data_IF_417026176554
#
_entry.id   IF_417026176554
#
_cell.length_a   1.000
_cell.length_b   1.000
_cell.length_c   1.000
_cell.angle_alpha   90.00
_cell.angle_beta   90.00
_cell.angle_gamma   90.00
#
_symmetry.space_group_name_H-M   'P 1'
#
loop_
_entity.id
_entity.type
_entity.pdbx_description
1 polymer ?
#
# COMPACT_ATOMS: atom_id res chain seq x y z
N UNK A 1 -20.35 9.17 13.44
CA UNK A 1 -21.64 9.62 12.27
C UNK A 1 -21.05 10.43 11.19
N UNK A 2 -21.32 10.06 10.46
CA UNK A 2 -20.45 10.22 8.43
C UNK A 2 -20.90 11.76 8.86
N UNK A 3 -20.35 12.52 7.78
CA UNK A 3 -20.96 13.85 7.40
C UNK A 3 -22.15 13.72 6.35
N UNK A 4 -22.26 13.06 5.86
CA UNK A 4 -23.61 12.68 4.81
C UNK A 4 -24.74 12.61 5.52
N UNK A 5 -24.62 11.83 6.76
CA UNK A 5 -26.38 11.75 7.51
C UNK A 5 -26.42 12.54 8.62
N UNK A 6 -25.70 13.58 8.52
CA UNK A 6 -26.12 15.01 9.12
C UNK A 6 -26.41 16.28 8.17
N UNK A 7 -25.36 15.82 7.12
CA UNK A 7 -26.30 16.64 5.39
C UNK A 7 -27.84 16.36 5.96
N UNK A 8 -28.10 14.62 5.36
CA UNK A 8 -29.35 14.40 5.05
C UNK A 8 -30.43 14.79 6.31
N UNK A 9 -30.28 15.06 7.53
CA UNK A 9 -31.22 15.40 8.34
C UNK A 9 -31.68 16.82 8.68
N UNK A 10 -30.64 17.73 7.97
CA UNK A 10 -30.78 19.29 7.48
C UNK A 10 -31.75 19.04 6.55
N UNK A 11 -31.36 18.54 5.41
CA UNK A 11 -32.59 18.00 3.83
C UNK A 11 -33.40 18.02 3.94
N UNK A 12 -34.17 17.09 5.49
CA UNK A 12 -34.67 16.72 5.17
C UNK A 12 -35.73 17.52 6.31
N UNK A 13 -35.00 18.13 7.17
CA UNK A 13 -35.57 19.34 8.10
C UNK A 13 -36.47 20.57 6.73
N UNK A 14 -35.46 21.06 6.00
CA UNK A 14 -35.83 21.76 4.83
C UNK A 14 -37.05 21.58 3.88
N UNK A 15 -37.35 20.31 3.42
CA UNK A 15 -37.82 19.56 2.60
C UNK A 15 -38.76 19.75 3.02
N UNK A 16 -39.00 19.62 4.91
CA UNK A 16 -39.92 19.79 5.15
C UNK A 16 -41.20 20.41 5.37
N UNK A 17 -39.82 22.07 5.94
CA UNK A 17 -40.56 22.87 5.80
C UNK A 17 -40.97 23.68 4.51
N UNK A 18 -40.44 23.54 3.57
CA UNK A 18 -40.54 24.41 2.14
C UNK A 18 -41.21 23.58 1.31
N UNK A 19 -41.63 22.31 1.65
CA UNK A 19 -43.15 21.38 0.75
C UNK A 19 -42.28 21.90 -0.86
N UNK A 20 -41.00 21.45 -0.99
CA UNK A 20 -40.60 21.24 -2.62
C UNK A 20 -41.81 20.34 -3.37
N UNK A 21 -41.78 20.51 -4.74
CA UNK A 21 -41.86 19.40 -5.71
C UNK A 21 -41.24 18.02 -5.77
N UNK A 22 -41.30 17.38 -5.63
CA UNK A 22 -40.31 15.94 -5.70
C UNK A 22 -39.58 15.90 -7.10
N UNK A 23 -39.69 16.78 -7.92
CA UNK A 23 -39.12 16.66 -8.95
C UNK A 23 -37.67 17.85 -8.90
N UNK A 24 -37.98 18.26 -7.87
CA UNK A 24 -36.76 19.78 -7.65
C UNK A 24 -36.08 18.66 -6.39
N UNK A 25 -37.01 18.32 -5.78
CA UNK A 25 -35.83 17.84 -4.52
C UNK A 25 -34.75 16.64 -5.46
N UNK A 26 -34.59 15.89 -5.86
CA UNK A 26 -33.62 15.32 -6.67
C UNK A 26 -32.50 16.05 -6.79
N UNK A 27 -32.98 17.30 -7.41
CA UNK A 27 -32.30 18.69 -8.35
C UNK A 27 -31.29 19.00 -7.63
N UNK A 28 -32.29 19.75 -6.34
CA UNK A 28 -31.44 20.33 -5.03
C UNK A 28 -30.59 19.30 -4.08
N UNK A 29 -30.77 18.29 -3.79
CA UNK A 29 -30.08 16.97 -3.07
C UNK A 29 -28.66 16.78 -4.04
N UNK A 30 -28.63 16.88 -5.04
CA UNK A 30 -28.00 16.54 -5.77
C UNK A 30 -26.99 17.55 -6.03
N UNK A 31 -27.60 19.12 -5.62
CA UNK A 31 -26.33 20.37 -5.95
C UNK A 31 -26.04 20.37 -4.64
N UNK A 32 -26.12 19.90 -3.52
CA UNK A 32 -25.36 19.72 -2.19
C UNK A 32 -24.81 18.87 -1.89
N UNK A 33 -24.71 17.62 -2.59
CA UNK A 33 -23.45 16.86 -2.44
C UNK A 33 -22.42 17.10 -2.81
N UNK A 34 -21.34 16.35 -1.64
CA UNK A 34 -19.77 16.66 -2.34
C UNK A 34 -19.40 16.26 -3.34
N UNK A 35 -18.48 16.50 -4.29
CA UNK A 35 -17.71 16.48 -5.42
C UNK A 35 -17.34 14.94 -5.41
N UNK A 36 -16.79 14.31 -4.68
CA UNK A 36 -16.59 12.68 -4.67
C UNK A 36 -17.66 11.92 -4.96
N UNK A 37 -18.67 12.46 -4.25
CA UNK A 37 -19.77 11.74 -4.61
C UNK A 37 -20.44 11.54 -5.68
N UNK A 38 -20.77 13.10 -6.39
CA UNK A 38 -20.91 13.65 -7.54
C UNK A 38 -20.24 13.22 -8.60
N UNK A 39 -18.81 12.62 -8.71
CA UNK A 39 -18.21 11.73 -9.86
C UNK A 39 -18.14 10.52 -9.85
N UNK A 40 -18.94 9.55 -9.14
CA UNK A 40 -19.22 8.17 -9.00
C UNK A 40 -20.51 8.04 -9.39
N UNK A 41 -21.36 9.41 -8.63
CA UNK A 41 -22.57 9.20 -9.71
C UNK A 41 -22.79 9.57 -10.89
N UNK A 42 -21.71 9.75 -11.69
CA UNK A 42 -21.85 10.58 -13.06
C UNK A 42 -21.21 9.09 -13.63
N UNK A 43 -20.68 8.71 -13.00
CA UNK A 43 -20.65 6.86 -13.78
C UNK A 43 -21.41 5.99 -13.46
N UNK A 44 -22.58 5.58 -13.15
CA UNK A 44 -23.39 4.83 -12.89
C UNK A 44 -24.74 5.46 -13.76
N UNK A 45 -24.77 4.38 -14.70
CA UNK A 45 -25.93 4.07 -15.69
C UNK A 45 -27.06 3.15 -15.20
N UNK A 46 -28.41 3.30 -15.36
CA UNK A 46 -28.82 4.46 -15.45
C UNK A 46 -29.07 5.71 -14.05
N UNK A 47 -28.98 7.16 -14.17
CA UNK A 47 -28.85 7.94 -13.49
C UNK A 47 -30.42 7.67 -12.34
N UNK A 48 -30.49 7.82 -10.70
CA UNK A 48 -31.45 7.47 -10.29
C UNK A 48 -32.71 9.10 -10.51
N UNK A 49 -33.77 9.24 -11.39
CA UNK A 49 -34.45 10.24 -11.15
C UNK A 49 -35.34 10.57 -9.76
N UNK A 50 -35.21 9.57 -9.18
CA UNK A 50 -36.16 9.82 -7.77
C UNK A 50 -34.98 10.56 -7.06
N UNK A 51 -35.63 11.10 -5.55
CA UNK A 51 -35.28 11.53 -4.71
C UNK A 51 -34.27 10.35 -3.82
N UNK A 52 -35.67 9.46 -3.43
CA UNK A 52 -35.00 8.25 -2.46
C UNK A 52 -34.14 7.36 -2.81
N UNK A 53 -34.22 6.88 -4.26
CA UNK A 53 -33.11 6.31 -4.72
C UNK A 53 -32.30 6.72 -4.84
N UNK A 54 -31.69 7.90 -5.53
CA UNK A 54 -30.52 9.15 -4.86
C UNK A 54 -29.94 9.02 -3.62
N UNK A 55 -30.76 9.03 -2.72
CA UNK A 55 -30.82 8.67 -0.79
C UNK A 55 -29.64 7.57 -0.86
N UNK A 56 -30.14 6.84 -1.56
CA UNK A 56 -30.19 5.03 -1.05
C UNK A 56 -28.69 4.96 -1.20
N UNK A 57 -28.99 5.59 -2.75
CA UNK A 57 -27.41 5.08 -3.55
C UNK A 57 -26.39 6.04 -3.45
N UNK A 58 -26.37 7.46 -2.73
CA UNK A 58 -25.14 7.97 -2.05
C UNK A 58 -24.97 7.33 -1.24
N UNK A 59 -25.84 7.06 0.02
CA UNK A 59 -25.41 6.65 1.69
C UNK A 59 -24.51 5.50 1.00
N UNK A 60 -25.00 4.35 0.25
CA UNK A 60 -24.25 3.14 -0.22
C UNK A 60 -22.72 3.39 -0.59
N UNK A 61 -22.47 4.52 -1.28
CA UNK A 61 -21.19 5.11 -1.76
C UNK A 61 -20.61 5.90 -0.63
N UNK A 62 -21.04 6.02 0.48
CA UNK A 62 -20.59 7.22 1.65
C UNK A 62 -20.26 5.70 2.41
N UNK A 63 -20.52 5.06 2.33
CA UNK A 63 -20.44 3.49 3.75
C UNK A 63 -18.50 2.81 2.55
N UNK A 64 -18.98 2.59 1.22
CA UNK A 64 -18.03 2.53 0.47
C UNK A 64 -16.94 2.92 0.25
N UNK A 65 -16.93 4.36 0.49
CA UNK A 65 -15.92 5.55 0.61
C UNK A 65 -15.17 5.54 1.73
N UNK A 66 -16.32 5.24 3.38
CA UNK A 66 -15.68 5.34 4.18
C UNK A 66 -14.58 3.90 4.41
N UNK A 67 -14.93 2.44 4.29
CA UNK A 67 -14.25 1.70 3.83
C UNK A 67 -12.78 1.73 3.59
N UNK A 68 -12.94 2.52 1.90
CA UNK A 68 -11.57 2.67 1.38
C UNK A 68 -10.81 3.63 2.21
N UNK A 69 -11.01 4.88 2.66
CA UNK A 69 -10.45 5.63 3.51
C UNK A 69 -10.16 4.58 4.99
N UNK A 70 -10.45 4.09 5.37
CA UNK A 70 -10.06 2.83 6.20
C UNK A 70 -8.85 1.97 6.28
N UNK A 71 -9.33 0.83 5.40
CA UNK A 71 -8.29 0.23 4.84
C UNK A 71 -6.63 0.66 4.50
N UNK A 72 -6.92 2.00 3.72
CA UNK A 72 -6.02 2.91 3.18
C UNK A 72 -4.83 3.09 4.49
N UNK A 73 -5.38 3.03 5.29
CA UNK A 73 -4.79 3.67 6.61
C UNK A 73 -3.93 2.62 7.37
N UNK A 74 -4.06 1.31 6.44
CA UNK A 74 -3.59 0.15 7.02
C UNK A 74 -2.43 -0.26 5.84
N UNK A 75 -2.87 0.36 4.79
CA UNK A 75 -1.97 -0.24 3.56
C UNK A 75 -0.77 0.36 3.21
N UNK A 76 -1.10 1.90 3.47
CA UNK A 76 0.00 3.10 3.08
C UNK A 76 1.19 2.84 4.07
N UNK A 77 1.55 1.78 4.98
CA UNK A 77 2.52 1.63 6.08
C UNK A 77 3.35 0.58 4.70
N UNK A 78 2.79 0.12 3.71
CA UNK A 78 3.46 -0.61 3.00
C UNK A 78 3.37 -0.52 1.42
N UNK A 79 2.86 0.41 0.68
CA UNK A 79 2.72 0.65 -0.59
C UNK A 79 3.57 1.17 -1.33
N UNK A 80 4.65 1.68 -0.71
CA UNK A 80 5.83 2.79 -0.99
C UNK A 80 7.06 1.35 -2.30
N UNK A 81 6.43 0.43 -2.32
CA UNK A 81 7.29 -0.58 -3.59
C UNK A 81 6.66 -1.15 -4.41
N UNK A 82 6.06 -0.67 -5.06
CA UNK A 82 5.72 -1.03 -6.54
C UNK A 82 5.64 -0.18 -7.40
N UNK A 83 6.73 0.62 -7.46
CA UNK A 83 7.14 0.92 -9.13
C UNK A 83 7.08 0.01 -10.16
N UNK A 84 5.66 0.42 -10.67
CA UNK A 84 5.35 -0.09 -11.96
C UNK A 84 6.50 0.32 -12.89
N UNK A 85 7.08 -1.06 -13.65
CA UNK A 85 7.53 -0.81 -15.31
C UNK A 85 6.95 -1.79 -16.02
N UNK A 86 5.56 -1.37 -16.28
CA UNK A 86 5.12 -1.58 -17.73
C UNK A 86 5.56 -1.00 -18.81
N UNK A 87 5.67 -2.26 -20.02
CA UNK A 87 5.67 -1.78 -21.51
C UNK A 87 7.33 -1.58 -21.78
N UNK A 88 8.36 -2.80 -22.66
CA UNK A 88 8.03 -2.70 -24.07
C UNK A 88 8.35 -4.09 -24.61
N UNK A 89 7.90 -4.47 -25.43
CA UNK A 89 8.29 -5.42 -26.33
C UNK A 89 9.38 -5.58 -27.18
N UNK A 90 9.69 -6.97 -26.63
CA UNK A 90 10.57 -7.48 -28.04
C UNK A 90 10.29 -8.75 -27.98
N UNK A 91 9.59 -9.52 -28.79
CA UNK A 91 9.52 -10.68 -29.26
C UNK A 91 10.84 -11.15 -29.70
N UNK A 92 11.15 -11.95 -28.90
CA UNK A 92 12.33 -13.18 -29.55
C UNK A 92 12.26 -14.52 -29.10
N UNK A 93 12.84 -15.50 -29.98
CA UNK A 93 12.15 -16.59 -29.36
C UNK A 93 12.63 -17.73 -28.08
N UNK A 94 11.94 -18.65 -27.62
CA UNK A 94 12.02 -19.49 -26.88
C UNK A 94 13.62 -20.39 -27.21
N UNK A 95 14.21 -19.88 -26.36
CA UNK A 95 14.71 -21.46 -25.97
C UNK A 95 14.89 -21.26 -24.10
N UNK A 96 14.42 -22.60 -23.71
CA UNK A 96 14.54 -22.66 -22.54
C UNK A 96 16.22 -22.99 -21.46
N UNK A 97 17.09 -22.17 -21.83
CA UNK A 97 18.20 -21.88 -20.95
C UNK A 97 17.90 -21.96 -19.38
N UNK A 98 18.02 -22.25 -18.67
CA UNK A 98 17.47 -22.18 -17.22
C UNK A 98 18.44 -20.52 -16.49
N UNK A 99 17.71 -19.89 -16.85
CA UNK A 99 18.18 -18.51 -16.06
C UNK A 99 18.64 -18.20 -14.77
N UNK A 100 20.36 -18.45 -14.34
CA UNK A 100 20.31 -18.07 -13.19
C UNK A 100 19.41 -17.06 -12.48
N UNK A 101 18.16 -17.52 -11.60
CA UNK A 101 17.69 -16.45 -11.05
C UNK A 101 18.86 -16.10 -9.99
N UNK A 102 19.18 -14.78 -10.15
CA UNK A 102 19.95 -14.40 -9.02
C UNK A 102 19.20 -14.11 -8.05
N UNK A 103 19.93 -14.72 -6.20
CA UNK A 103 18.70 -15.22 -5.69
C UNK A 103 17.64 -14.22 -4.93
N UNK A 104 16.60 -13.97 -5.55
CA UNK A 104 15.41 -13.25 -4.86
C UNK A 104 14.79 -14.01 -3.90
N UNK A 105 15.57 -13.88 -2.90
CA UNK A 105 15.27 -14.23 -1.31
C UNK A 105 13.97 -13.82 -0.39
N UNK A 106 13.06 -14.62 -0.08
CA UNK A 106 11.74 -14.38 0.47
C UNK A 106 12.38 -13.44 1.91
N UNK A 107 11.66 -12.85 1.74
CA UNK A 107 11.98 -12.36 3.17
C UNK A 107 11.50 -13.69 4.21
N UNK A 108 12.65 -13.64 5.72
CA UNK A 108 12.59 -14.53 6.53
C UNK A 108 11.42 -13.89 6.93
N UNK A 109 10.59 -14.77 7.80
CA UNK A 109 9.51 -14.64 8.70
C UNK A 109 10.08 -14.64 10.36
N UNK A 110 9.17 -14.16 10.99
CA UNK A 110 9.61 -13.65 12.57
C UNK A 110 9.91 -14.69 13.29
N UNK A 111 9.29 -15.91 12.88
CA UNK A 111 9.50 -17.24 13.60
C UNK A 111 10.88 -18.03 13.16
N UNK A 112 11.52 -18.07 11.79
CA UNK A 112 12.76 -18.37 10.89
C UNK A 112 13.75 -17.58 11.12
N UNK A 113 13.81 -16.08 11.89
CA UNK A 113 14.66 -16.02 12.32
C UNK A 113 15.30 -16.32 13.80
N UNK A 114 14.00 -16.25 14.78
CA UNK A 114 14.23 -16.69 15.89
C UNK A 114 14.82 -18.23 15.56
N UNK A 115 14.59 -18.71 15.37
CA UNK A 115 14.96 -20.42 14.89
C UNK A 115 16.82 -20.01 14.82
N UNK A 116 17.00 -19.22 13.43
CA UNK A 116 18.31 -18.95 13.21
C UNK A 116 18.99 -18.53 13.96
N UNK A 117 18.55 -17.73 14.58
CA UNK A 117 19.21 -16.78 16.06
C UNK A 117 19.70 -17.86 17.17
N UNK A 118 18.55 -18.87 17.52
CA UNK A 118 18.68 -19.99 18.38
C UNK A 118 19.98 -21.06 17.36
N UNK A 119 20.22 -21.09 16.21
CA UNK A 119 20.90 -21.80 15.94
C UNK A 119 22.48 -21.67 15.59
N UNK A 120 22.55 -20.34 16.07
CA UNK A 120 23.79 -19.34 15.63
C UNK A 120 23.67 -19.43 14.12
N UNK A 121 22.77 -18.95 13.34
CA UNK A 121 22.74 -18.98 12.03
C UNK A 121 22.66 -17.89 11.24
N UNK A 122 23.21 -17.19 10.17
CA UNK A 122 23.09 -16.03 9.60
C UNK A 122 21.52 -16.01 9.06
N UNK A 123 21.33 -14.54 8.75
CA UNK A 123 19.44 -14.29 8.70
C UNK A 123 19.76 -13.93 7.39
N UNK A 124 21.19 -13.47 6.78
CA UNK A 124 21.45 -13.34 5.15
C UNK A 124 21.60 -14.77 4.13
N UNK A 125 22.40 -15.72 4.38
CA UNK A 125 23.31 -16.53 4.15
C UNK A 125 22.24 -18.77 4.58
N UNK A 126 22.06 -18.11 5.79
CA UNK A 126 21.53 -19.46 6.79
C UNK A 126 22.61 -20.48 7.01
N UNK A 127 24.11 -20.21 6.76
CA UNK A 127 25.08 -20.58 6.99
C UNK A 127 24.99 -20.55 8.81
N UNK A 128 26.16 -21.22 9.42
CA UNK A 128 26.51 -21.17 10.82
C UNK A 128 27.65 -20.65 11.17
N UNK A 129 28.43 -20.18 12.13
CA UNK A 129 29.55 -19.73 12.65
C UNK A 129 29.54 -18.20 12.14
N UNK A 130 28.59 -17.20 11.64
CA UNK A 130 28.72 -15.63 11.35
C UNK A 130 27.41 -15.16 11.32
N UNK A 131 27.10 -14.15 11.72
CA UNK A 131 25.61 -13.16 11.49
C UNK A 131 25.87 -12.04 10.36
N UNK A 132 25.19 -11.91 9.97
CA UNK A 132 24.57 -10.89 8.74
C UNK A 132 25.77 -9.60 8.92
N UNK A 133 26.56 -8.70 9.65
CA UNK A 133 27.11 -7.98 9.31
C UNK A 133 28.51 -8.60 9.47
N UNK A 134 28.65 -9.62 8.93
CA UNK A 134 29.96 -10.37 8.67
C UNK A 134 29.75 -11.68 7.89
N UNK A 135 28.94 -11.69 6.88
CA UNK A 135 28.18 -12.40 5.87
C UNK A 135 29.50 -12.03 4.64
N UNK A 136 29.95 -13.16 3.90
CA UNK A 136 30.67 -13.00 3.29
C UNK A 136 30.27 -12.92 1.95
N UNK A 137 28.78 -13.23 1.56
CA UNK A 137 27.94 -12.95 0.50
C UNK A 137 27.14 -12.35 0.47
N UNK A 138 27.14 -10.91 1.53
CA UNK A 138 26.35 -9.67 1.59
C UNK A 138 27.21 -8.86 1.36
N UNK A 139 26.71 -8.43 0.12
CA UNK A 139 27.62 -6.95 -0.80
C UNK A 139 27.70 -5.59 -0.17
N UNK A 140 29.18 -5.50 0.80
CA UNK A 140 29.12 -4.68 1.85
C UNK A 140 29.10 -2.72 0.85
N UNK A 141 27.93 -2.44 0.64
CA UNK A 141 28.00 -0.91 0.57
C UNK A 141 29.06 0.04 0.78
N UNK A 142 29.26 0.19 -0.09
CA UNK A 142 30.87 1.11 0.29
C UNK A 142 30.08 3.00 0.21
N UNK A 143 29.89 2.94 1.53
CA UNK A 143 29.37 4.44 1.87
C UNK A 143 31.54 4.71 2.51
N UNK A 144 32.10 4.95 2.11
CA UNK A 144 33.28 5.72 2.96
C UNK A 144 33.05 7.26 3.62
N UNK A 145 34.23 7.88 4.51
CA UNK A 145 35.50 8.02 4.09
C UNK A 145 36.37 7.26 5.30
N UNK A 146 37.41 7.67 4.62
CA UNK A 146 38.70 6.84 4.47
C UNK A 146 39.11 7.96 6.11
N UNK A 147 40.19 6.75 6.42
CA UNK A 147 41.35 7.16 7.25
C UNK A 147 42.41 5.99 7.53
N UNK A 148 43.61 6.23 6.69
CA UNK A 148 44.72 5.66 7.48
C UNK A 148 45.53 4.49 7.91
N UNK A 149 46.22 4.06 7.48
CA UNK A 149 47.27 3.22 7.81
C UNK A 149 48.33 3.48 8.98
N UNK A 150 48.30 2.17 10.11
CA UNK A 150 49.44 2.45 10.47
C UNK A 150 49.80 0.98 10.83
N UNK A 151 50.85 0.17 9.81
CA UNK A 151 51.63 -1.17 10.43
C UNK A 151 51.85 -1.10 11.78
N UNK A 152 51.91 -2.65 12.26
CA UNK A 152 53.03 -3.00 12.77
C UNK A 152 53.04 -4.22 13.11
N UNK A 153 54.29 -5.07 12.78
CA UNK A 153 54.45 -6.46 12.46
C UNK A 153 55.32 -6.82 13.55
N UNK A 154 54.90 -7.87 14.44
CA UNK A 154 56.00 -8.68 14.87
C UNK A 154 55.13 -9.87 15.58
N UNK A 155 55.02 -11.16 15.53
CA UNK A 155 56.64 -12.28 15.67
C UNK A 155 57.09 -12.04 16.47
N UNK A 156 57.31 -13.35 17.34
CA UNK A 156 57.65 -14.58 16.95
C UNK A 156 57.38 -15.18 18.45
N UNK A 157 57.08 -16.65 18.06
CA UNK A 157 56.84 -17.77 18.92
C UNK A 157 57.78 -18.09 20.43
N UNK A 158 57.60 -18.77 21.21
CA UNK A 158 58.61 -19.58 21.83
C UNK A 158 59.15 -19.42 23.01
N UNK A 159 58.65 -19.61 24.41
CA UNK A 159 59.85 -20.06 25.19
C UNK A 159 58.14 -20.52 26.14
#
# INVERSE_FOLDING_TARGET
>A
MTPLVSYLANFNWLVAETSWPKEKQAALFYKGLIEELKDILAQIDPQPTDCQDLINLVLRLDHRLAERKGTRKKTEKYSWRVHENRESRTQKERTPEPMEIGTIRRPLTKDEKDLRRKNGQCLYCGRKGHFDKECPIKPKNKQGPVQKIAANAQAESEN
#
